data_IF_070988613140
#
_entry.id   IF_070988613140
#
_cell.length_a   1.000
_cell.length_b   1.000
_cell.length_c   1.000
_cell.angle_alpha   90.00
_cell.angle_beta   90.00
_cell.angle_gamma   90.00
#
_symmetry.space_group_name_H-M   'P 1'
#
loop_
_entity.id
_entity.type
_entity.pdbx_description
1 polymer ?
#
# COMPACT_ATOMS: atom_id res chain seq x y z
N UNK A 1 -6.10 -19.83 9.22
CA UNK A 1 -5.60 -21.28 8.26
C UNK A 1 -5.75 -21.12 6.57
N UNK A 2 -5.44 -21.32 6.28
CA UNK A 2 -5.63 -21.39 4.44
C UNK A 2 -5.29 -22.60 4.13
N UNK A 3 -6.16 -23.24 3.84
CA UNK A 3 -5.98 -24.60 2.70
C UNK A 3 -6.61 -25.01 1.10
N UNK A 4 -5.89 -24.96 0.54
CA UNK A 4 -6.59 -25.07 -1.09
C UNK A 4 -7.54 -25.04 -1.59
N UNK A 5 -7.07 -23.74 -2.56
CA UNK A 5 -8.11 -23.44 -3.48
C UNK A 5 -8.83 -22.07 -3.12
N UNK A 6 -7.86 -21.44 -2.40
CA UNK A 6 -8.30 -19.51 -1.87
C UNK A 6 -9.43 -19.07 -3.07
N UNK A 7 -10.56 -19.50 -1.99
CA UNK A 7 -11.30 -18.89 -3.40
C UNK A 7 -11.85 -17.25 -2.59
N UNK A 8 -11.49 -15.84 -3.64
CA UNK A 8 -12.15 -15.01 -3.54
C UNK A 8 -13.22 -14.88 -3.20
N UNK A 9 -13.83 -13.64 -1.92
CA UNK A 9 -15.00 -13.01 -2.13
C UNK A 9 -14.91 -11.32 -2.13
N UNK A 10 -16.19 -10.54 -2.37
CA UNK A 10 -15.75 -9.52 -2.85
C UNK A 10 -17.28 -9.12 -2.21
N UNK A 11 -17.39 -7.70 -1.64
CA UNK A 11 -18.65 -6.77 -1.40
C UNK A 11 -18.56 -5.75 -1.67
N UNK A 12 -19.58 -5.02 -1.24
CA UNK A 12 -19.78 -3.28 -1.20
C UNK A 12 -19.65 -2.47 -2.77
N UNK A 13 -19.18 -1.34 -2.88
CA UNK A 13 -19.22 -0.79 -4.01
C UNK A 13 -18.93 -1.30 -5.36
N UNK A 14 -19.57 -1.67 -6.91
CA UNK A 14 -19.27 -1.77 -7.83
C UNK A 14 -19.61 -1.04 -8.69
N UNK A 15 -19.58 0.13 -8.92
CA UNK A 15 -20.27 1.11 -9.84
C UNK A 15 -19.00 0.89 -11.21
N UNK A 16 -17.94 0.37 -10.80
CA UNK A 16 -16.93 0.55 -11.43
C UNK A 16 -16.36 -0.83 -12.16
N UNK A 17 -16.96 -1.95 -11.16
CA UNK A 17 -16.70 -2.88 -11.46
C UNK A 17 -15.57 -3.67 -10.76
N UNK A 18 -15.02 -3.04 -9.30
CA UNK A 18 -14.14 -3.15 -8.68
C UNK A 18 -14.33 -4.37 -7.47
N UNK A 19 -15.64 -4.92 -7.32
CA UNK A 19 -15.40 -6.78 -7.15
C UNK A 19 -14.92 -7.29 -8.14
N UNK A 20 -15.05 -7.58 -8.99
CA UNK A 20 -14.99 -8.24 -10.07
C UNK A 20 -15.77 -9.47 -10.55
N UNK A 21 -16.99 -9.19 -10.13
CA UNK A 21 -18.47 -9.76 -10.33
C UNK A 21 -19.45 -9.00 -11.08
N UNK A 22 -19.38 -8.62 -11.93
CA UNK A 22 -19.78 -7.73 -13.07
C UNK A 22 -20.04 -6.35 -12.89
N UNK A 23 -19.91 -5.61 -13.00
CA UNK A 23 -20.38 -4.15 -12.77
C UNK A 23 -22.01 -4.03 -12.41
N UNK A 24 -22.13 -3.34 -10.97
CA UNK A 24 -23.75 -2.92 -10.85
C UNK A 24 -23.52 -1.41 -10.27
N UNK A 25 -24.23 -0.99 -10.31
CA UNK A 25 -24.68 0.42 -9.97
C UNK A 25 -25.27 0.11 -8.59
N UNK A 26 -25.68 -0.47 -8.19
CA UNK A 26 -26.35 -0.86 -6.57
C UNK A 26 -24.89 -1.95 -5.41
N UNK A 27 -24.76 -1.48 -4.43
CA UNK A 27 -23.46 -1.94 -3.62
C UNK A 27 -24.09 -3.69 -3.41
N UNK A 28 -23.30 -4.49 -3.19
CA UNK A 28 -23.31 -5.87 -2.76
C UNK A 28 -23.12 -5.60 -1.64
N UNK A 29 -24.33 -6.08 -0.94
CA UNK A 29 -23.94 -5.91 0.45
C UNK A 29 -23.75 -7.15 1.39
N UNK A 30 -23.20 -8.46 0.26
CA UNK A 30 -22.58 -9.38 1.11
C UNK A 30 -21.67 -10.11 0.14
N UNK A 31 -20.85 -10.76 0.57
CA UNK A 31 -19.43 -11.17 0.00
C UNK A 31 -19.91 -12.39 -1.31
N UNK A 32 -19.64 -11.79 -2.53
CA UNK A 32 -19.90 -12.62 -3.82
C UNK A 32 -18.62 -13.10 -4.30
N UNK A 33 -18.48 -14.45 -4.71
CA UNK A 33 -17.24 -15.42 -5.20
C UNK A 33 -17.10 -14.54 -6.83
N UNK A 34 -15.31 -14.50 -6.62
CA UNK A 34 -15.26 -14.15 -7.75
C UNK A 34 -14.90 -14.89 -8.54
N UNK A 35 -16.02 -15.46 -9.55
CA UNK A 35 -15.75 -17.00 -10.21
C UNK A 35 -14.55 -16.58 -11.23
N UNK A 36 -13.94 -15.64 -11.70
CA UNK A 36 -13.12 -15.68 -12.83
C UNK A 36 -11.48 -15.93 -12.33
N UNK A 37 -11.58 -15.94 -10.99
CA UNK A 37 -10.41 -16.28 -10.22
C UNK A 37 -10.35 -18.07 -9.56
N UNK A 38 -11.64 -18.15 -9.58
CA UNK A 38 -11.56 -19.83 -9.28
C UNK A 38 -10.88 -20.77 -9.74
N UNK A 39 -9.79 -21.02 -8.38
CA UNK A 39 -9.10 -22.71 -8.70
C UNK A 39 -7.74 -21.74 -9.26
N UNK A 40 -7.37 -20.20 -8.87
CA UNK A 40 -5.92 -19.82 -8.97
C UNK A 40 -5.56 -19.65 -7.44
N UNK A 41 -4.02 -20.17 -7.22
CA UNK A 41 -4.15 -20.23 -6.12
C UNK A 41 -3.57 -18.40 -5.43
N UNK A 42 -4.40 -17.65 -4.61
CA UNK A 42 -3.92 -16.39 -4.82
C UNK A 42 -2.76 -16.19 -3.21
N UNK A 43 -1.87 -15.54 -3.30
CA UNK A 43 -0.97 -14.84 -2.54
C UNK A 43 -1.41 -13.47 -1.97
N UNK A 44 -2.05 -12.92 -2.22
CA UNK A 44 -2.18 -11.27 -1.94
C UNK A 44 -3.15 -10.45 -3.02
N UNK A 45 -3.95 -9.51 -2.21
CA UNK A 45 -4.99 -8.45 -2.74
C UNK A 45 -4.32 -7.52 -2.46
N UNK A 46 -5.17 -6.24 -3.23
CA UNK A 46 -4.84 -4.93 -2.83
C UNK A 46 -6.23 -4.68 -3.47
N UNK A 47 -6.84 -3.35 -2.42
CA UNK A 47 -7.73 -2.54 -3.08
C UNK A 47 -7.39 -1.70 -3.50
N UNK A 48 -7.08 -0.14 -3.94
CA UNK A 48 -7.49 0.74 -4.25
C UNK A 48 -8.72 1.78 -3.99
N UNK A 49 -8.46 3.39 -5.12
CA UNK A 49 -9.58 3.94 -5.10
C UNK A 49 -10.93 3.29 -4.92
N UNK A 50 -11.12 3.04 -6.69
CA UNK A 50 -11.86 2.22 -7.29
C UNK A 50 -11.67 0.99 -8.25
N UNK A 51 -10.64 0.46 -7.97
CA UNK A 51 -9.54 -0.50 -8.76
C UNK A 51 -9.33 -1.96 -7.49
N UNK A 52 -9.11 -3.02 -7.96
CA UNK A 52 -8.78 -4.07 -7.46
C UNK A 52 -7.50 -4.84 -8.17
N UNK A 53 -6.59 -5.24 -7.48
CA UNK A 53 -5.35 -6.32 -8.09
C UNK A 53 -5.16 -7.15 -7.04
N UNK A 54 -4.90 -8.63 -7.69
CA UNK A 54 -4.21 -9.75 -7.17
C UNK A 54 -2.92 -10.33 -7.50
N UNK A 55 -1.93 -10.86 -6.19
CA UNK A 55 -0.70 -11.31 -7.02
C UNK A 55 -0.97 -13.11 -6.66
N UNK A 56 -1.04 -14.09 -7.19
CA UNK A 56 -1.06 -15.36 -7.35
C UNK A 56 -0.11 -16.18 -6.59
N UNK A 57 -0.08 -17.67 -5.88
CA UNK A 57 1.12 -17.98 -5.55
C UNK A 57 1.99 -18.53 -6.75
N UNK A 58 1.89 -17.88 -8.16
CA UNK A 58 3.05 -18.19 -9.02
C UNK A 58 3.70 -16.80 -9.58
N UNK A 59 3.18 -15.60 -9.17
CA UNK A 59 3.30 -14.07 -9.15
C UNK A 59 2.99 -13.69 -10.42
N UNK A 60 1.38 -14.42 -11.07
CA UNK A 60 0.67 -13.91 -12.04
C UNK A 60 -0.05 -12.69 -11.37
N UNK A 61 -0.20 -11.47 -12.26
CA UNK A 61 -1.13 -10.94 -11.43
C UNK A 61 -2.10 -10.32 -12.62
N UNK A 62 -3.45 -10.18 -11.19
CA UNK A 62 -4.82 -9.48 -12.06
C UNK A 62 -5.20 -8.50 -11.62
N UNK A 63 -5.47 -7.89 -12.83
CA UNK A 63 -6.30 -6.34 -11.97
C UNK A 63 -7.71 -6.35 -12.78
N UNK A 64 -8.78 -5.44 -12.02
CA UNK A 64 -9.93 -5.11 -12.38
C UNK A 64 -9.97 -3.85 -12.04
N UNK A 65 -11.66 -3.18 -12.02
CA UNK A 65 -12.49 -2.14 -11.62
C UNK A 65 -11.87 -0.73 -12.71
N UNK A 66 -11.80 0.37 -12.04
CA UNK A 66 -11.62 1.74 -12.91
C UNK A 66 -10.02 1.70 -13.61
N UNK A 67 -10.10 2.49 -14.82
CA UNK A 67 -9.28 2.36 -15.31
C UNK A 67 -8.61 3.84 -15.98
N UNK A 68 -9.84 5.25 -15.56
CA UNK A 68 -9.39 6.59 -16.33
C UNK A 68 -8.00 6.68 -16.62
N UNK A 69 -6.96 6.27 -15.57
CA UNK A 69 -5.36 6.86 -15.70
C UNK A 69 -4.20 5.27 -16.02
N UNK A 70 -4.86 4.25 -16.36
CA UNK A 70 -4.18 3.08 -16.59
C UNK A 70 -3.72 2.57 -15.37
N UNK A 71 -4.62 2.64 -14.43
CA UNK A 71 -4.35 1.88 -13.17
C UNK A 71 -4.42 0.39 -13.08
N UNK A 72 -5.07 -0.25 -14.25
CA UNK A 72 -4.71 -1.31 -14.30
C UNK A 72 -3.89 -1.91 -15.23
N UNK A 73 -2.94 -1.16 -15.54
CA UNK A 73 -1.40 -1.82 -16.32
C UNK A 73 -1.81 -2.61 -17.57
N UNK A 74 -3.40 -2.40 -18.34
CA UNK A 74 -3.66 -3.22 -19.04
C UNK A 74 -2.89 -2.74 -20.61
N UNK A 75 -2.19 -1.41 -20.61
CA UNK A 75 -2.02 -0.81 -21.92
C UNK A 75 -3.22 0.05 -22.15
N UNK A 76 -4.44 0.23 -21.83
CA UNK A 76 -5.80 1.19 -22.09
C UNK A 76 -5.50 1.76 -20.78
N UNK A 77 -7.08 2.82 -21.12
CA UNK A 77 -7.72 3.48 -19.91
C UNK A 77 -9.50 2.86 -20.09
N UNK A 78 -9.35 1.76 -20.22
CA UNK A 78 -10.72 1.14 -20.20
C UNK A 78 -11.29 0.09 -19.07
N UNK A 79 -12.68 0.70 -18.23
CA UNK A 79 -12.46 -0.14 -17.15
C UNK A 79 -12.69 -2.03 -17.53
N UNK A 80 -12.48 -2.65 -16.29
CA UNK A 80 -12.48 -3.72 -16.37
C UNK A 80 -13.73 -4.17 -15.14
N UNK A 81 -14.66 -5.31 -15.53
CA UNK A 81 -15.29 -5.32 -14.49
C UNK A 81 -15.40 -6.58 -14.01
N UNK A 82 -14.45 -7.58 -14.08
CA UNK A 82 -13.61 -8.96 -14.16
C UNK A 82 -11.94 -8.27 -14.10
N UNK A 83 -11.47 -9.71 -13.16
CA UNK A 83 -10.38 -9.42 -13.00
C UNK A 83 -10.00 -10.46 -14.52
N UNK A 84 -8.49 -9.05 -14.62
CA UNK A 84 -8.25 -9.20 -16.11
C UNK A 84 -6.59 -9.78 -15.86
N UNK A 85 -6.22 -10.49 -16.53
CA UNK A 85 -4.43 -10.79 -16.76
C UNK A 85 -3.76 -9.44 -17.35
N UNK A 86 -3.01 -9.67 -16.01
CA UNK A 86 -1.60 -8.40 -16.48
C UNK A 86 -0.25 -8.64 -17.35
N UNK A 87 -0.75 -9.08 -18.66
CA UNK A 87 0.56 -9.53 -19.60
C UNK A 87 1.97 -9.31 -19.34
N UNK A 88 1.88 -7.65 -19.06
CA UNK A 88 3.65 -7.11 -18.89
C UNK A 88 4.25 -7.35 -17.52
N UNK A 89 3.86 -8.21 -17.04
CA UNK A 89 4.36 -8.73 -15.79
C UNK A 89 4.03 -10.18 -15.45
N UNK A 90 4.41 -10.57 -16.82
CA UNK A 90 3.95 -12.18 -16.70
C UNK A 90 5.87 -12.92 -16.33
N UNK A 91 7.19 -12.30 -16.54
CA UNK A 91 8.28 -12.55 -15.91
C UNK A 91 8.19 -11.78 -14.67
N UNK A 92 7.84 -10.79 -13.81
CA UNK A 92 7.68 -10.13 -13.07
C UNK A 92 8.04 -10.74 -11.75
N UNK A 93 7.68 -12.18 -11.49
CA UNK A 93 7.37 -12.67 -10.02
C UNK A 93 7.33 -12.13 -9.19
N UNK A 94 6.04 -11.22 -9.44
CA UNK A 94 5.59 -10.41 -8.43
C UNK A 94 5.48 -11.24 -6.89
N UNK A 95 5.23 -10.57 -5.59
CA UNK A 95 5.16 -11.38 -4.51
C UNK A 95 4.47 -10.04 -3.76
N UNK A 96 4.53 -9.02 -3.68
CA UNK A 96 3.65 -7.68 -3.53
C UNK A 96 3.15 -6.94 -4.19
N UNK A 97 1.92 -6.65 -3.85
CA UNK A 97 1.23 -5.40 -4.79
C UNK A 97 0.75 -4.33 -3.89
N UNK A 98 0.24 -3.42 -3.97
CA UNK A 98 0.13 -1.88 -3.46
C UNK A 98 -1.09 -1.13 -4.15
N UNK A 99 -2.25 -0.61 -3.83
CA UNK A 99 -2.90 -0.05 -4.87
C UNK A 99 -3.69 1.35 -4.36
N UNK A 100 -2.93 2.79 -4.12
CA UNK A 100 -3.42 3.56 -3.95
C UNK A 100 -4.64 4.17 -4.51
N UNK A 101 -5.24 5.76 -4.82
CA UNK A 101 -6.37 6.40 -5.25
C UNK A 101 -6.34 5.64 -6.62
N UNK A 102 -5.61 5.74 -7.42
CA UNK A 102 -5.61 5.92 -8.45
C UNK A 102 -4.47 5.34 -9.54
N UNK A 103 -3.36 4.75 -8.77
CA UNK A 103 -2.29 3.80 -9.27
C UNK A 103 -1.70 2.40 -8.19
N UNK A 104 -0.87 1.77 -9.04
CA UNK A 104 -0.23 0.85 -8.49
C UNK A 104 0.55 0.42 -8.82
N UNK A 105 1.27 -0.52 -7.50
CA UNK A 105 3.00 -0.76 -7.15
C UNK A 105 3.33 -2.11 -7.11
N UNK A 106 4.06 -2.92 -7.72
CA UNK A 106 4.44 -4.20 -7.63
C UNK A 106 5.60 -4.44 -7.37
N UNK A 107 6.14 -5.68 -6.53
CA UNK A 107 7.14 -5.51 -5.99
C UNK A 107 7.36 -7.18 -6.45
N UNK A 108 8.64 -7.23 -7.25
CA UNK A 108 9.16 -8.22 -7.52
C UNK A 108 9.98 -9.41 -6.62
N UNK A 109 9.94 -10.75 -6.74
CA UNK A 109 10.89 -11.69 -5.93
C UNK A 109 12.24 -11.01 -5.57
N UNK A 110 12.68 -10.44 -6.39
CA UNK A 110 14.05 -9.87 -6.50
C UNK A 110 14.26 -8.06 -6.09
N UNK A 111 13.17 -7.95 -5.51
CA UNK A 111 13.19 -6.28 -5.08
C UNK A 111 12.97 -5.36 -5.50
N UNK A 112 12.85 -5.84 -6.88
CA UNK A 112 12.65 -4.41 -8.18
C UNK A 112 11.08 -3.89 -7.89
N UNK A 113 11.06 -2.88 -7.98
CA UNK A 113 9.42 -2.07 -8.03
C UNK A 113 9.07 -1.46 -9.10
N UNK A 114 7.91 -1.59 -9.50
CA UNK A 114 6.89 -0.98 -10.58
C UNK A 114 5.60 -0.54 -10.21
N UNK A 115 5.84 0.43 -11.23
CA UNK A 115 4.27 1.63 -10.76
C UNK A 115 3.47 1.72 -12.31
N UNK A 116 2.78 1.88 -12.10
CA UNK A 116 1.42 2.33 -13.05
C UNK A 116 0.46 3.24 -12.45
N UNK A 117 -0.42 3.79 -13.84
CA UNK A 117 -2.02 4.82 -13.45
C UNK A 117 -1.72 5.99 -13.05
N UNK A 118 -1.99 6.62 -12.12
CA UNK A 118 -2.03 8.50 -12.31
C UNK A 118 -0.69 8.84 -11.97
N UNK A 119 -0.42 9.81 -12.70
CA UNK A 119 1.06 10.12 -12.39
C UNK A 119 1.24 11.48 -12.09
N UNK A 120 0.35 12.41 -12.39
CA UNK A 120 0.08 13.46 -11.90
C UNK A 120 0.60 14.70 -10.93
N UNK A 121 1.11 13.87 -9.66
CA UNK A 121 1.65 14.24 -8.34
C UNK A 121 3.06 13.68 -8.56
N UNK A 122 3.62 13.08 -9.24
CA UNK A 122 4.68 12.11 -8.74
C UNK A 122 5.30 11.02 -8.31
N UNK A 123 3.47 10.28 -8.22
CA UNK A 123 2.98 9.32 -6.94
C UNK A 123 3.93 7.78 -7.73
N UNK A 124 4.21 7.54 -9.01
CA UNK A 124 4.71 6.88 -9.69
C UNK A 124 6.56 6.72 -9.81
N UNK A 125 6.78 7.98 -9.12
CA UNK A 125 8.43 8.39 -9.20
C UNK A 125 9.51 7.92 -10.43
N UNK A 126 9.06 8.28 -11.85
CA UNK A 126 9.57 8.51 -12.59
C UNK A 126 9.88 9.56 -13.43
N UNK A 127 10.09 10.16 -12.47
CA UNK A 127 10.67 11.89 -12.46
C UNK A 127 10.11 12.72 -13.93
N UNK A 128 8.19 12.12 -14.00
CA UNK A 128 7.41 12.51 -14.64
C UNK A 128 5.86 12.62 -13.84
N UNK A 129 5.10 14.08 -14.41
CA UNK A 129 3.96 13.88 -13.94
C UNK A 129 3.06 12.66 -15.01
N UNK A 130 3.79 12.20 -15.89
CA UNK A 130 2.63 11.58 -16.65
C UNK A 130 1.90 10.60 -16.29
N UNK A 131 0.99 9.67 -16.42
CA UNK A 131 0.36 8.70 -16.40
C UNK A 131 0.98 7.59 -17.37
N UNK A 132 1.49 6.31 -16.71
CA UNK A 132 1.40 5.04 -17.21
C UNK A 132 0.82 4.35 -17.47
N UNK A 133 0.35 3.75 -18.53
CA UNK A 133 -0.53 2.71 -19.17
C UNK A 133 -0.39 1.11 -18.69
N UNK A 134 0.97 1.02 -18.52
CA UNK A 134 1.43 -0.39 -18.67
C UNK A 134 2.72 -0.53 -17.45
N UNK A 135 3.26 -1.12 -16.67
CA UNK A 135 4.19 -1.09 -15.36
C UNK A 135 5.59 -0.65 -16.52
N UNK A 136 5.78 0.44 -15.43
CA UNK A 136 7.13 0.82 -15.50
C UNK A 136 7.80 0.90 -14.10
N UNK A 137 9.08 0.09 -14.68
CA UNK A 137 10.26 0.35 -13.29
C UNK A 137 10.67 1.33 -12.95
N UNK A 138 10.61 2.01 -11.60
CA UNK A 138 10.58 2.97 -10.92
C UNK A 138 12.62 3.16 -10.62
N UNK A 139 13.38 3.36 -11.66
CA UNK A 139 14.94 2.94 -12.12
C UNK A 139 15.57 3.73 -10.48
N UNK A 140 15.34 4.47 -10.17
CA UNK A 140 15.83 5.10 -8.73
C UNK A 140 16.12 4.13 -7.71
N UNK A 141 15.37 3.14 -7.77
CA UNK A 141 14.97 1.92 -6.49
C UNK A 141 15.80 0.81 -7.20
N UNK A 142 16.64 0.91 -8.46
CA UNK A 142 17.04 -0.42 -9.06
C UNK A 142 18.47 -0.60 -7.82
N UNK A 143 18.11 -1.79 -7.65
CA UNK A 143 19.59 -2.57 -6.95
C UNK A 143 19.64 -2.06 -5.33
N UNK A 144 18.15 -0.99 -4.92
CA UNK A 144 18.05 -1.48 -3.82
C UNK A 144 17.83 -2.12 -2.52
N UNK A 145 17.05 -3.35 -3.48
CA UNK A 145 15.98 -4.82 -2.90
C UNK A 145 14.90 -4.15 -1.78
N UNK A 146 14.15 -3.84 -2.33
CA UNK A 146 13.16 -3.27 -1.80
C UNK A 146 12.51 -4.47 -1.00
N UNK A 147 11.88 -4.31 0.19
CA UNK A 147 11.06 -5.04 0.85
C UNK A 147 9.40 -5.28 0.63
N UNK A 148 9.59 -3.74 1.09
CA UNK A 148 8.18 -3.39 0.96
C UNK A 148 7.58 -2.43 0.47
N UNK A 149 6.48 -1.79 0.01
CA UNK A 149 5.88 -1.02 -0.73
C UNK A 149 4.89 -0.30 -0.71
N UNK A 150 4.31 1.02 -0.47
CA UNK A 150 2.74 1.39 0.16
C UNK A 150 2.10 2.24 -0.58
N UNK A 151 0.81 2.19 -1.05
CA UNK A 151 0.44 3.36 -2.08
C UNK A 151 -0.07 4.49 -1.44
N UNK A 152 -0.42 5.06 -1.22
CA UNK A 152 -1.49 6.44 -0.40
C UNK A 152 -3.03 6.37 -1.54
N UNK A 153 -3.88 6.56 -0.67
CA UNK A 153 -5.17 6.45 -1.00
C UNK A 153 -5.94 7.82 -1.43
N UNK A 154 -5.03 8.87 -0.18
CA UNK A 154 -6.27 10.07 -0.36
C UNK A 154 -4.77 11.55 -0.83
N UNK A 155 -3.82 11.10 -0.25
CA UNK A 155 -2.42 11.78 -0.47
C UNK A 155 -1.53 10.84 -1.46
N UNK A 156 -1.97 11.60 -2.84
CA UNK A 156 -1.10 11.23 -4.01
C UNK A 156 0.41 10.49 -3.75
N UNK A 157 0.93 9.61 -2.94
CA UNK A 157 2.05 9.62 -2.49
C UNK A 157 2.38 8.16 -2.44
N UNK A 158 3.45 7.48 -2.92
CA UNK A 158 4.10 6.01 -2.53
C UNK A 158 5.09 5.70 -1.21
N UNK A 159 5.44 5.11 -0.55
CA UNK A 159 6.33 5.16 0.38
C UNK A 159 7.10 3.71 0.22
N UNK A 160 8.29 3.55 0.01
CA UNK A 160 9.10 2.16 -0.03
C UNK A 160 10.24 1.79 1.02
N UNK A 161 10.49 0.55 1.95
CA UNK A 161 11.15 0.64 2.80
C UNK A 161 12.27 0.15 1.86
N UNK A 162 13.43 -0.35 2.35
CA UNK A 162 14.86 -0.51 2.09
C UNK A 162 15.85 -1.39 2.89
N UNK A 163 15.66 -2.46 3.52
CA UNK A 163 16.15 -3.01 4.60
C UNK A 163 17.65 -3.13 4.53
N UNK A 164 18.40 -3.09 3.07
CA UNK A 164 19.52 -3.33 3.32
C UNK A 164 20.52 -2.02 3.82
N UNK A 165 19.53 -0.64 3.48
CA UNK A 165 19.85 0.62 3.87
C UNK A 165 19.13 1.22 5.40
N UNK A 166 18.00 0.21 5.94
CA UNK A 166 17.31 0.72 6.84
C UNK A 166 16.70 1.98 6.66
N UNK A 167 16.25 2.54 5.12
CA UNK A 167 15.77 3.77 4.83
C UNK A 167 14.62 3.64 4.28
N UNK A 168 13.33 4.39 4.61
CA UNK A 168 12.39 4.64 4.17
C UNK A 168 12.22 5.84 2.55
N UNK A 169 11.73 5.42 1.93
CA UNK A 169 11.60 6.49 0.23
C UNK A 169 10.87 6.71 0.54
N UNK A 170 10.12 7.95 0.19
CA UNK A 170 8.78 9.07 -0.36
C UNK A 170 9.24 8.97 -2.06
N UNK A 171 7.63 9.55 -2.78
CA UNK A 171 7.72 9.86 -3.43
C UNK A 171 6.08 10.37 -4.06
N UNK A 172 5.95 10.76 -4.56
CA UNK A 172 4.44 11.73 -4.96
C UNK A 172 4.41 13.41 -4.31
N UNK A 173 2.94 13.37 -3.76
CA UNK A 173 2.19 14.79 -3.41
C UNK A 173 3.05 14.60 -2.26
N UNK A 174 3.39 16.20 -1.64
CA UNK A 174 3.84 16.43 -0.66
C UNK A 174 2.82 17.47 0.37
N UNK A 175 2.51 17.19 0.90
CA UNK A 175 1.65 18.14 2.00
C UNK A 175 1.83 19.08 1.82
N UNK A 176 1.01 20.16 1.65
CA UNK A 176 1.07 21.70 2.74
C UNK A 176 0.96 22.10 4.39
N UNK A 177 2.46 22.12 3.94
CA UNK A 177 2.75 23.13 5.11
C UNK A 177 1.97 24.61 5.16
N UNK A 178 1.23 24.81 6.58
CA UNK A 178 0.55 26.70 6.27
C UNK A 178 1.89 27.49 5.95
N UNK A 179 2.09 27.83 4.67
CA UNK A 179 3.39 28.63 3.70
C UNK A 179 4.06 28.15 2.57
N UNK A 180 3.48 27.31 1.77
CA UNK A 180 4.48 27.04 0.67
C UNK A 180 3.97 26.38 -0.22
N UNK A 181 3.54 26.40 -1.66
CA UNK A 181 3.71 25.07 -2.30
C UNK A 181 4.76 24.27 -2.83
N UNK A 182 5.13 23.25 -2.01
CA UNK A 182 6.49 22.37 -2.00
C UNK A 182 6.15 21.91 -3.11
N UNK A 183 7.07 21.31 -4.06
CA UNK A 183 6.91 20.80 -5.45
C UNK A 183 6.54 19.11 -5.21
N UNK A 184 5.94 18.67 -5.89
CA UNK A 184 5.89 17.17 -5.68
C UNK A 184 7.02 16.65 -6.28
N UNK A 185 6.92 15.46 -5.30
CA UNK A 185 8.32 14.62 -5.31
C UNK A 185 8.38 13.27 -6.53
N UNK A 186 8.92 13.63 -7.49
CA UNK A 186 8.82 13.38 -8.92
C UNK A 186 9.69 11.42 -8.96
N UNK A 187 10.85 11.84 -8.07
CA UNK A 187 11.27 10.62 -7.70
C UNK A 187 11.78 10.03 -6.32
N UNK A 188 12.10 9.07 -6.21
CA UNK A 188 12.70 8.41 -4.84
C UNK A 188 13.34 9.07 -3.83
N UNK A 189 13.03 9.75 -3.05
CA UNK A 189 13.99 10.23 -2.12
C UNK A 189 13.69 10.11 -0.61
N UNK A 190 15.19 9.55 0.19
CA UNK A 190 14.65 9.04 1.81
C UNK A 190 14.38 9.89 2.24
N UNK A 191 13.51 9.59 3.50
CA UNK A 191 12.66 10.02 4.02
C UNK A 191 14.10 10.52 5.61
N UNK A 192 14.26 11.20 6.23
CA UNK A 192 15.45 11.72 6.84
C UNK A 192 14.86 11.19 8.36
N UNK A 193 15.29 10.50 9.49
CA UNK A 193 14.45 10.77 10.87
C UNK A 193 15.60 11.84 11.41
N UNK A 194 14.26 12.51 12.11
CA UNK A 194 15.34 13.91 13.29
C UNK A 194 15.87 13.38 14.45
N UNK A 195 16.94 13.41 13.92
CA UNK A 195 18.13 13.00 14.29
C UNK A 195 19.28 14.34 15.10
N UNK A 196 19.69 15.38 15.90
CA UNK A 196 21.03 15.82 15.23
C UNK A 196 20.97 17.14 14.72
N UNK A 197 19.61 18.08 15.05
CA UNK A 197 20.29 19.44 14.74
C UNK A 197 20.19 19.88 16.48
N UNK A 198 20.86 19.98 16.77
CA UNK A 198 21.58 20.20 18.26
C UNK A 198 21.27 22.41 18.58
N UNK A 199 20.50 22.84 17.89
CA UNK A 199 19.52 23.92 18.11
C UNK A 199 18.02 24.18 18.70
N UNK A 200 17.85 24.40 19.54
CA UNK A 200 16.91 24.80 19.90
C UNK A 200 16.43 26.26 19.10
N UNK A 201 15.37 25.86 18.27
CA UNK A 201 14.66 27.42 17.70
C UNK A 201 12.87 26.74 17.80
N UNK A 202 12.50 27.57 18.66
CA UNK A 202 11.47 28.03 19.24
C UNK A 202 10.51 27.87 17.81
N UNK A 203 9.92 26.93 17.05
CA UNK A 203 8.56 27.22 16.05
C UNK A 203 8.13 26.12 16.25
N UNK A 204 6.91 26.07 16.40
CA UNK A 204 5.63 24.79 16.95
C UNK A 204 5.40 24.24 15.22
N UNK A 205 6.02 24.05 14.17
CA UNK A 205 5.27 23.75 12.98
C UNK A 205 6.07 22.82 12.01
N UNK A 206 7.11 22.46 12.84
CA UNK A 206 8.37 21.09 11.78
C UNK A 206 7.91 19.87 13.13
N UNK A 207 7.09 19.65 13.76
CA UNK A 207 6.38 18.84 14.45
C UNK A 207 4.78 17.82 13.74
N UNK A 208 4.49 18.28 12.83
CA UNK A 208 3.06 18.54 12.52
C UNK A 208 3.63 17.87 11.08
N UNK A 209 4.63 17.58 10.28
CA UNK A 209 5.13 17.09 9.44
C UNK A 209 5.17 15.56 9.68
N UNK A 210 6.15 15.43 10.65
CA UNK A 210 6.17 14.05 10.95
C UNK A 210 4.95 13.49 11.61
N UNK A 211 4.02 13.98 12.56
CA UNK A 211 2.90 13.33 12.59
C UNK A 211 1.85 13.00 11.92
N UNK A 212 1.41 13.84 10.70
CA UNK A 212 0.80 13.36 9.19
C UNK A 212 1.65 12.25 8.66
N UNK A 213 3.11 12.66 8.00
CA UNK A 213 3.35 11.42 7.88
C UNK A 213 3.24 10.10 8.74
N UNK A 214 3.27 9.94 9.89
CA UNK A 214 3.19 9.16 10.75
C UNK A 214 1.66 8.70 10.71
N UNK A 215 0.73 9.26 11.08
CA UNK A 215 -0.78 8.90 10.97
C UNK A 215 -0.92 8.25 9.55
N UNK A 216 -0.46 8.77 8.49
CA UNK A 216 -0.36 7.79 6.93
C UNK A 216 0.35 6.53 7.00
N UNK A 217 1.74 6.77 7.68
CA UNK A 217 2.40 5.91 8.49
C UNK A 217 2.30 4.74 9.63
N UNK A 218 1.12 5.40 10.52
CA UNK A 218 0.82 4.27 11.54
C UNK A 218 -0.06 3.49 11.26
N UNK A 219 -0.97 3.52 10.00
CA UNK A 219 -1.64 2.59 9.05
C UNK A 219 -0.69 1.70 8.50
N UNK A 220 0.40 1.92 8.16
CA UNK A 220 1.45 1.42 7.44
C UNK A 220 2.56 0.84 8.35
N UNK A 221 3.38 1.87 8.32
CA UNK A 221 4.89 1.47 9.33
C UNK A 221 4.26 0.41 10.61
N UNK A 222 3.04 0.63 10.96
CA UNK A 222 2.96 -0.53 12.22
C UNK A 222 2.75 -2.11 11.64
N UNK A 223 2.67 -2.32 10.35
CA UNK A 223 3.18 -3.47 9.28
C UNK A 223 4.64 -3.57 9.60
N UNK A 224 5.32 -2.65 9.41
CA UNK A 224 6.50 -2.69 8.89
C UNK A 224 7.59 -3.04 9.90
N UNK A 225 7.85 -3.36 11.27
CA UNK A 225 8.43 -3.94 12.06
C UNK A 225 8.01 -5.10 12.67
N UNK A 226 8.98 -6.48 11.95
CA UNK A 226 8.74 -7.55 12.41
C UNK A 226 8.02 -8.90 11.53
N UNK A 227 8.42 -9.02 10.46
CA UNK A 227 8.68 -10.77 10.22
C UNK A 227 10.01 -11.09 10.86
N UNK A 228 9.82 -11.73 11.71
CA UNK A 228 10.69 -12.17 12.02
C UNK A 228 9.77 -13.10 13.82
N UNK A 229 9.67 -14.53 13.74
CA UNK A 229 9.59 -15.49 14.27
C UNK A 229 8.17 -15.35 15.19
N UNK A 230 7.35 -16.62 15.54
CA UNK A 230 6.98 -17.60 16.47
C UNK A 230 5.52 -17.29 16.91
N UNK A 231 4.89 -18.37 16.61
CA UNK A 231 3.57 -18.71 17.19
C UNK A 231 3.27 -18.66 18.64
N UNK A 232 1.86 -18.99 18.83
CA UNK A 232 1.12 -18.72 20.21
C UNK A 232 0.39 -17.65 20.90
N UNK A 233 -0.98 -17.58 20.04
CA UNK A 233 -2.13 -16.95 20.70
C UNK A 233 -2.85 -17.29 19.98
N UNK A 234 -4.62 -17.66 20.61
CA UNK A 234 -6.20 -18.03 20.79
C UNK A 234 -6.48 -16.66 20.55
N UNK A 235 -6.81 -15.57 19.91
CA UNK A 235 -7.58 -14.40 20.35
C UNK A 235 -7.41 -13.43 19.24
N UNK A 236 -8.38 -12.42 18.46
CA UNK A 236 -8.95 -11.48 17.49
C UNK A 236 -8.91 -10.13 18.50
N UNK A 237 -7.39 -9.99 17.94
CA UNK A 237 -7.40 -7.97 18.72
C UNK A 237 -7.97 -7.40 18.21
N UNK A 238 -8.62 -6.46 18.55
CA UNK A 238 -9.24 -5.19 18.05
C UNK A 238 -8.88 -3.95 18.31
N UNK A 239 -8.28 -3.02 17.27
CA UNK A 239 -7.86 -1.52 17.76
C UNK A 239 -8.91 -0.90 17.88
N UNK A 240 -8.89 -0.02 18.69
CA UNK A 240 -9.73 1.10 19.15
C UNK A 240 -9.10 2.69 18.79
N UNK A 241 -9.85 3.39 18.63
CA UNK A 241 -9.64 4.89 18.11
C UNK A 241 -8.74 5.38 19.52
N UNK A 242 -9.40 4.94 20.66
CA UNK A 242 -9.09 5.53 22.06
C UNK A 242 -7.03 5.11 22.11
N UNK A 243 -7.19 3.72 22.32
CA UNK A 243 -5.83 3.37 21.93
C UNK A 243 -4.60 3.93 21.61
N UNK A 244 -4.97 3.86 20.26
CA UNK A 244 -4.23 5.28 18.75
C UNK A 244 -4.07 6.52 19.25
N UNK A 245 -4.91 7.13 20.16
CA UNK A 245 -5.09 8.26 20.70
C UNK A 245 -4.08 8.41 21.43
N UNK A 246 -3.87 6.95 22.56
CA UNK A 246 -3.03 7.27 23.76
C UNK A 246 -1.54 7.34 23.23
N UNK A 247 -1.56 6.49 22.13
CA UNK A 247 0.16 6.46 21.82
C UNK A 247 0.22 7.47 20.88
N UNK A 248 -0.19 8.43 20.09
CA UNK A 248 -0.11 9.53 19.87
C UNK A 248 0.23 10.94 20.65
N UNK A 249 -0.01 10.76 22.17
CA UNK A 249 -0.20 12.09 22.91
C UNK A 249 1.00 11.83 24.00
N UNK A 250 1.95 10.70 23.93
CA UNK A 250 2.98 10.33 25.02
C UNK A 250 4.46 10.10 24.04
N UNK A 251 5.34 11.27 24.31
CA UNK A 251 6.66 11.13 24.05
C UNK A 251 7.84 10.57 24.73
N UNK A 252 7.39 9.65 25.51
CA UNK A 252 8.65 9.03 26.55
C UNK A 252 8.92 7.60 25.94
N UNK A 253 10.63 7.44 26.09
CA UNK A 253 11.22 6.35 25.43
C UNK A 253 11.08 4.88 26.11
N UNK A 254 9.95 4.90 27.10
CA UNK A 254 9.58 3.67 28.11
C UNK A 254 8.24 3.47 28.03
N UNK A 255 8.05 3.89 26.94
CA UNK A 255 6.04 3.71 26.48
C UNK A 255 6.52 2.89 24.98
N UNK A 256 7.71 3.84 24.63
CA UNK A 256 7.86 2.83 23.10
C UNK A 256 7.48 1.41 23.26
N UNK A 257 8.20 0.98 24.13
CA UNK A 257 8.68 -0.80 24.34
C UNK A 257 7.46 -1.27 24.45
N UNK A 258 6.09 -0.76 25.55
CA UNK A 258 4.98 -1.01 25.54
C UNK A 258 3.97 -1.02 24.41
N UNK A 259 4.04 0.14 23.24
CA UNK A 259 3.58 0.37 22.18
C UNK A 259 4.10 -0.68 21.14
N UNK A 260 5.12 -0.96 21.29
CA UNK A 260 5.87 -2.17 20.14
C UNK A 260 5.29 -3.48 20.37
N UNK A 261 5.23 -3.44 22.06
CA UNK A 261 4.26 -4.91 22.80
C UNK A 261 3.72 -4.87 22.34
N UNK A 262 2.31 -3.87 22.64
CA UNK A 262 0.85 -4.08 21.87
C UNK A 262 0.55 -3.97 20.53
N UNK A 263 1.53 -3.25 19.81
CA UNK A 263 1.41 -3.89 18.37
C UNK A 263 2.08 -4.90 17.86
N UNK A 264 3.01 -5.78 18.75
CA UNK A 264 3.21 -7.02 18.43
C UNK A 264 2.43 -7.68 18.68
N UNK A 265 1.24 -7.96 19.97
CA UNK A 265 -0.09 -8.77 20.40
C UNK A 265 -0.43 -8.77 18.80
N UNK A 266 -1.21 -7.04 18.59
CA UNK A 266 -2.27 -7.42 17.56
C UNK A 266 -2.08 -7.44 16.17
N UNK A 267 -0.69 -7.79 15.86
CA UNK A 267 -0.53 -8.39 14.52
C UNK A 267 0.56 -9.84 14.48
N UNK A 268 -0.11 -10.19 15.69
CA UNK A 268 0.47 -11.56 15.42
C UNK A 268 -0.96 -13.03 15.55
N UNK A 269 -2.12 -11.64 15.70
CA UNK A 269 -3.40 -12.24 15.70
C UNK A 269 -3.83 -12.61 13.83
N UNK A 270 -4.32 -13.55 13.94
CA UNK A 270 -4.53 -14.14 12.21
C UNK A 270 -5.97 -12.86 11.46
N UNK A 271 -5.81 -11.65 11.99
CA UNK A 271 -6.84 -10.76 11.40
C UNK A 271 -5.99 -9.74 10.45
N UNK A 272 -4.77 -9.96 10.85
CA UNK A 272 -4.02 -9.27 9.96
C UNK A 272 -3.28 -9.75 8.55
N UNK A 273 -3.64 -10.88 8.50
CA UNK A 273 -3.42 -11.81 7.48
C UNK A 273 -4.14 -11.73 6.46
N UNK A 274 -5.59 -11.29 6.39
CA UNK A 274 -6.84 -11.57 5.28
C UNK A 274 -7.01 -9.79 4.96
N UNK A 275 -6.49 -9.28 4.96
CA UNK A 275 -6.09 -8.18 4.38
C UNK A 275 -8.00 -6.76 4.52
N UNK A 276 -8.77 -7.48 5.59
CA UNK A 276 -10.19 -7.00 5.87
C UNK A 276 -9.99 -5.79 6.91
N UNK A 277 -10.11 -4.82 5.88
CA UNK A 277 -11.02 -3.80 6.71
C UNK A 277 -11.78 -3.01 5.98
N UNK A 278 -12.98 -3.18 6.68
CA UNK A 278 -14.48 -2.54 6.80
C UNK A 278 -14.44 -1.17 7.14
#
# INVERSE_FOLDING_TARGET
>A
SVREGGELFTWGQNTHGQLGVESQTTPIPKPQLVKRLKGIPLAQIAAGGAHSAVVSLSGAVYSWGKNDFGQLGLGDTEDRDCPSYVGALEHWKAVFISCGADHTAVLSKEGLVCTFGAGGAGQLGHNSTQNELTPRVVAELWGARVSQVACGRWEKHTLVYVPSLDKVYSFGSREEGQQGDQPNQLIPLPINSPVNTGKSHQGNDHCTMYNDLIKSTCNLVSIFTHFTQNSYLNGIATLTEEVVAAWISNSSLQHWENVKKDIRLIFSSEACINGSFL
#
